data_IF_251515691052
#
_entry.id   IF_251515691052
#
_cell.length_a   1.000
_cell.length_b   1.000
_cell.length_c   1.000
_cell.angle_alpha   90.00
_cell.angle_beta   90.00
_cell.angle_gamma   90.00
#
_symmetry.space_group_name_H-M   'P 1'
#
loop_
_entity.id
_entity.type
_entity.pdbx_description
1 polymer ?
#
# COMPACT_ATOMS: atom_id res chain seq x y z
N UNK A 1 6.89 -14.06 -22.08
CA UNK A 1 7.48 -14.05 -20.68
C UNK A 1 6.93 -14.98 -20.11
N UNK A 2 7.57 -16.03 -18.77
CA UNK A 2 6.95 -16.69 -18.25
C UNK A 2 6.38 -16.28 -16.63
N UNK A 3 5.13 -16.62 -16.41
CA UNK A 3 4.57 -16.70 -15.43
C UNK A 3 5.47 -16.01 -14.16
N UNK A 4 4.37 -15.19 -13.15
CA UNK A 4 5.12 -15.06 -11.49
C UNK A 4 4.81 -16.07 -10.52
N UNK A 5 5.82 -17.03 -9.60
CA UNK A 5 5.23 -18.12 -9.08
C UNK A 5 3.81 -17.71 -8.73
N UNK A 6 3.22 -18.92 -8.25
CA UNK A 6 1.51 -18.82 -7.52
C UNK A 6 1.47 -18.05 -6.72
N UNK A 7 0.53 -17.27 -6.35
CA UNK A 7 0.59 -16.21 -5.19
C UNK A 7 1.71 -15.08 -5.29
N UNK A 8 1.95 -15.04 -5.98
CA UNK A 8 3.01 -13.86 -6.68
C UNK A 8 2.25 -12.61 -7.65
N UNK A 9 1.99 -11.44 -7.39
CA UNK A 9 1.63 -10.29 -8.51
C UNK A 9 3.10 -10.25 -9.43
N UNK A 10 3.14 -9.82 -10.48
CA UNK A 10 4.45 -9.53 -11.63
C UNK A 10 5.30 -8.74 -10.87
N UNK A 11 4.31 -7.31 -10.44
CA UNK A 11 5.21 -6.32 -9.41
C UNK A 11 4.99 -6.41 -8.13
N UNK A 12 5.60 -5.77 -7.28
CA UNK A 12 5.49 -6.11 -5.94
C UNK A 12 6.52 -5.21 -5.31
N UNK A 13 5.79 -4.28 -4.62
CA UNK A 13 6.40 -3.47 -3.28
C UNK A 13 6.94 -3.55 -2.14
N UNK A 14 8.61 -2.57 -2.04
CA UNK A 14 8.47 -3.49 -0.65
C UNK A 14 8.73 -1.71 0.44
N UNK A 15 7.87 -2.04 1.68
CA UNK A 15 7.81 -0.82 1.91
C UNK A 15 8.49 -0.88 3.40
N UNK A 16 9.74 -0.15 3.73
CA UNK A 16 10.34 0.09 4.96
C UNK A 16 9.92 0.98 6.14
N UNK A 17 9.63 0.64 7.41
CA UNK A 17 9.02 1.37 8.43
C UNK A 17 10.59 1.18 9.53
N UNK A 18 10.29 2.11 10.42
CA UNK A 18 11.40 1.88 11.71
C UNK A 18 10.76 0.73 12.63
N UNK A 19 10.17 1.18 12.96
CA UNK A 19 8.61 -0.19 13.52
C UNK A 19 7.77 -0.58 12.87
N UNK A 20 8.44 -1.76 11.76
CA UNK A 20 7.65 -2.85 11.08
C UNK A 20 6.67 -3.37 11.66
N UNK A 21 7.24 -3.96 12.97
CA UNK A 21 6.36 -4.92 13.64
C UNK A 21 4.97 -4.41 13.61
N UNK A 22 5.62 -2.94 14.27
CA UNK A 22 3.89 -2.14 14.59
C UNK A 22 3.23 -1.73 14.10
N UNK A 23 3.86 -1.47 12.56
CA UNK A 23 3.25 -1.01 10.89
C UNK A 23 2.46 -2.43 10.53
N UNK A 24 3.29 -3.64 10.49
CA UNK A 24 2.29 -4.19 10.22
C UNK A 24 0.73 -4.47 11.03
N UNK A 25 1.03 -4.80 12.37
CA UNK A 25 -0.53 -4.81 12.87
C UNK A 25 -1.00 -3.92 12.62
N UNK A 26 -1.12 -2.17 12.55
CA UNK A 26 -1.52 -1.65 12.33
C UNK A 26 -2.07 -1.58 10.27
N UNK A 27 -1.40 -1.69 9.30
CA UNK A 27 -1.80 -1.77 8.11
C UNK A 27 -2.58 -3.13 8.19
N UNK A 28 -3.12 -4.26 9.22
CA UNK A 28 -3.48 -5.05 8.58
C UNK A 28 -5.23 -4.42 9.39
N UNK A 29 -5.16 -4.02 10.39
CA UNK A 29 -6.58 -3.30 11.23
C UNK A 29 -6.75 -2.33 10.06
N UNK A 30 -5.76 -0.98 9.79
CA UNK A 30 -6.19 0.34 9.56
C UNK A 30 -6.86 -0.11 8.08
N UNK A 31 -6.14 -1.11 6.86
CA UNK A 31 -6.15 -1.17 5.38
C UNK A 31 -6.85 -2.52 5.38
N UNK A 32 -6.89 -3.13 5.86
CA UNK A 32 -7.36 -4.61 5.79
C UNK A 32 -6.61 -5.91 5.34
N UNK A 33 -5.06 -5.42 5.40
CA UNK A 33 -3.71 -6.29 4.84
C UNK A 33 -4.08 -7.90 5.74
N UNK A 34 -3.56 -8.69 5.11
CA UNK A 34 -3.08 -9.85 5.67
C UNK A 34 -1.95 -10.58 6.01
N UNK A 35 -1.26 -10.79 6.66
CA UNK A 35 -0.09 -11.39 6.95
C UNK A 35 0.25 -12.78 6.46
N UNK A 36 1.05 -13.12 5.32
CA UNK A 36 1.03 -14.22 4.59
C UNK A 36 2.07 -15.20 5.07
N UNK A 37 3.23 -14.14 5.70
CA UNK A 37 4.77 -14.12 6.07
C UNK A 37 5.37 -13.47 6.83
N UNK A 38 6.15 -13.79 7.71
CA UNK A 38 6.80 -12.63 8.94
C UNK A 38 7.67 -13.74 9.23
N UNK A 39 9.09 -13.20 9.33
CA UNK A 39 10.13 -13.45 9.73
C UNK A 39 11.04 -12.34 10.21
N UNK A 40 10.68 -12.44 11.70
CA UNK A 40 11.71 -11.76 12.71
C UNK A 40 13.07 -12.06 13.12
N UNK A 41 13.71 -10.79 13.10
CA UNK A 41 15.15 -11.14 13.73
C UNK A 41 15.34 -10.92 14.87
N UNK A 42 16.31 -10.07 15.56
CA UNK A 42 17.29 -10.09 16.45
C UNK A 42 16.40 -8.40 16.93
N UNK A 43 15.69 -8.66 18.08
CA UNK A 43 15.26 -7.57 19.08
C UNK A 43 13.77 -6.89 18.43
N UNK A 44 13.37 -8.33 18.24
CA UNK A 44 11.81 -7.86 17.43
C UNK A 44 11.93 -6.82 15.72
N UNK A 45 13.04 -7.15 15.32
CA UNK A 45 12.97 -6.51 13.85
C UNK A 45 12.23 -6.96 12.73
N UNK A 46 12.02 -6.66 12.00
CA UNK A 46 10.97 -7.79 10.57
C UNK A 46 12.03 -7.82 9.58
N UNK A 47 12.35 -8.80 9.56
CA UNK A 47 13.89 -9.07 8.19
C UNK A 47 12.64 -8.86 7.06
N UNK A 48 11.98 -9.69 7.26
CA UNK A 48 11.44 -10.00 5.97
C UNK A 48 9.90 -10.14 6.29
N UNK A 49 8.69 -9.62 5.46
CA UNK A 49 7.70 -10.12 5.80
C UNK A 49 6.79 -9.86 4.31
N UNK A 50 5.19 -10.44 3.83
CA UNK A 50 4.62 -10.74 2.94
C UNK A 50 3.25 -10.09 3.50
N UNK A 51 2.53 -9.02 3.17
CA UNK A 51 1.30 -8.86 3.06
C UNK A 51 0.19 -8.91 2.23
N UNK A 52 -0.54 -9.48 1.97
CA UNK A 52 -1.65 -10.00 1.07
C UNK A 52 -2.90 -9.01 0.96
N UNK A 53 -3.14 -8.30 0.26
CA UNK A 53 -4.85 -7.62 -0.13
C UNK A 53 -5.55 -7.96 -1.48
N UNK A 54 -6.57 -8.94 -1.45
CA UNK A 54 -6.41 -9.73 -2.63
C UNK A 54 -5.50 -10.58 -3.25
N UNK A 55 -5.26 -10.23 -4.38
CA UNK A 55 -4.51 -10.67 -4.97
C UNK A 55 -3.20 -9.97 -5.02
N UNK A 56 -2.92 -9.06 -4.32
CA UNK A 56 -1.78 -8.18 -4.14
C UNK A 56 -1.14 -8.68 -3.43
N UNK A 57 0.23 -8.26 -3.53
CA UNK A 57 0.85 -8.71 -2.14
C UNK A 57 2.18 -7.22 -2.16
N UNK A 58 2.38 -7.10 -0.67
CA UNK A 58 3.63 -6.18 -0.59
C UNK A 58 4.33 -6.55 0.47
N UNK A 59 6.08 -6.30 0.43
CA UNK A 59 6.87 -6.80 1.26
C UNK A 59 7.14 -5.46 2.36
N UNK A 60 7.24 -5.91 3.86
CA UNK A 60 6.99 -5.21 4.89
C UNK A 60 8.41 -5.59 5.67
N UNK A 61 9.63 -4.13 5.60
CA UNK A 61 10.67 -4.79 6.75
C UNK A 61 10.61 -3.92 7.47
N UNK A 62 12.09 -3.95 8.48
CA UNK A 62 12.52 -2.72 9.44
C UNK A 62 13.65 -2.03 8.33
N UNK A 63 14.10 -0.91 8.58
CA UNK A 63 15.16 -0.10 8.56
C UNK A 63 16.33 -0.33 8.60
N UNK A 64 16.96 0.13 8.45
CA UNK A 64 18.64 0.08 9.19
C UNK A 64 19.41 -1.63 9.55
N UNK A 65 18.44 -2.65 8.65
CA UNK A 65 18.80 -4.02 8.62
C UNK A 65 20.48 -4.27 8.19
N UNK A 66 21.41 -5.04 8.57
CA UNK A 66 22.68 -5.36 7.69
C UNK A 66 21.99 -6.28 7.00
N UNK A 67 21.86 -5.85 5.44
CA UNK A 67 21.99 -6.71 4.80
C UNK A 67 23.08 -7.51 3.80
N UNK A 68 22.49 -8.85 4.16
CA UNK A 68 23.94 -9.39 3.03
C UNK A 68 24.23 -8.82 1.14
N UNK A 69 23.34 -8.54 1.31
CA UNK A 69 22.68 -7.59 -0.42
C UNK A 69 23.41 -6.27 -0.31
N UNK A 70 24.57 -6.17 -1.11
CA UNK A 70 24.86 -4.75 -1.61
C UNK A 70 23.80 -3.86 -1.50
N UNK A 71 23.60 -2.60 -0.89
CA UNK A 71 22.35 -2.00 -1.38
C UNK A 71 23.10 -0.32 -1.88
N UNK A 72 23.50 0.16 -2.68
CA UNK A 72 23.74 1.73 -2.86
C UNK A 72 23.37 2.88 -1.67
N UNK A 73 21.68 2.51 -1.29
CA UNK A 73 21.74 3.42 -0.49
C UNK A 73 20.74 2.87 0.87
N UNK A 74 20.89 3.28 1.85
CA UNK A 74 19.91 2.59 2.62
C UNK A 74 18.05 3.16 2.79
N UNK A 75 17.78 2.33 2.96
CA UNK A 75 15.96 1.94 3.12
C UNK A 75 15.71 2.48 4.29
N UNK A 76 14.78 4.27 4.46
CA UNK A 76 14.74 4.50 5.58
C UNK A 76 12.96 4.94 5.32
N UNK A 77 12.24 4.98 6.60
CA UNK A 77 10.71 5.37 6.40
C UNK A 77 10.86 6.60 5.83
N UNK A 78 9.79 7.61 5.23
CA UNK A 78 9.29 8.57 5.02
C UNK A 78 9.29 9.63 6.11
N UNK A 79 9.06 9.39 6.96
CA UNK A 79 9.37 10.06 8.39
C UNK A 79 10.92 10.96 8.80
N UNK A 80 11.78 9.60 8.69
CA UNK A 80 12.85 9.19 8.82
C UNK A 80 13.72 10.63 8.35
N UNK A 81 12.82 10.36 6.90
CA UNK A 81 13.51 10.88 4.91
C UNK A 81 12.79 12.78 4.96
N UNK A 82 11.91 12.80 5.94
CA UNK A 82 11.60 13.71 5.76
C UNK A 82 10.89 14.18 4.33
N UNK A 83 10.44 13.04 3.57
CA UNK A 83 9.85 12.68 2.30
C UNK A 83 9.05 11.83 1.78
N UNK A 84 8.54 11.70 0.84
CA UNK A 84 7.92 10.24 0.22
C UNK A 84 8.36 10.35 -1.22
N UNK A 85 8.81 8.95 -1.56
CA UNK A 85 9.19 8.73 -2.81
C UNK A 85 8.39 7.94 -4.09
N UNK A 86 7.26 7.63 -3.05
CA UNK A 86 6.54 6.64 -3.67
C UNK A 86 5.17 6.97 -2.88
N UNK A 87 3.72 6.15 -3.71
CA UNK A 87 2.66 6.11 -3.57
C UNK A 87 1.66 4.87 -3.75
N UNK A 88 1.47 4.10 -3.01
CA UNK A 88 0.84 2.75 -3.25
C UNK A 88 -0.24 2.71 -3.42
N UNK A 89 -1.50 2.75 -4.25
CA UNK A 89 -2.67 2.48 -4.91
C UNK A 89 -3.09 0.89 -4.59
N UNK A 90 -3.87 1.09 -4.15
CA UNK A 90 -5.07 -0.28 -3.21
C UNK A 90 -6.48 -0.07 -4.15
N UNK A 91 -6.97 -1.46 -5.27
CA UNK A 91 -8.82 -1.04 -5.53
C UNK A 91 -9.01 -1.95 -4.11
N UNK A 92 -10.11 -1.18 -3.56
CA UNK A 92 -11.24 -1.70 -2.80
C UNK A 92 -12.53 -1.14 -3.21
N UNK A 93 -13.32 -2.47 -2.65
CA UNK A 93 -14.69 -2.81 -2.95
C UNK A 93 -15.87 -1.72 -2.00
N UNK A 94 -15.57 -1.32 -0.78
CA UNK A 94 -16.29 -0.12 -0.42
C UNK A 94 -15.71 0.78 0.42
N UNK A 95 -15.76 1.73 -0.96
CA UNK A 95 -14.46 2.60 -0.30
C UNK A 95 -14.85 4.17 0.80
N UNK A 96 -16.00 4.38 0.83
CA UNK A 96 -16.20 5.12 2.16
C UNK A 96 -16.06 4.41 3.36
N UNK A 97 -16.75 3.29 3.23
CA UNK A 97 -16.31 2.27 4.70
C UNK A 97 -15.26 2.23 5.38
N UNK A 98 -14.27 1.53 3.85
CA UNK A 98 -12.88 1.59 3.80
C UNK A 98 -11.98 3.00 4.50
N UNK A 99 -12.42 4.19 3.91
CA UNK A 99 -11.97 5.58 4.48
C UNK A 99 -12.42 5.36 6.11
N UNK A 100 -13.68 5.45 6.67
CA UNK A 100 -13.74 5.56 7.90
C UNK A 100 -13.34 4.33 8.51
N UNK A 101 -13.15 2.93 8.42
CA UNK A 101 -12.25 1.97 9.20
C UNK A 101 -10.73 2.78 9.29
N UNK A 102 -9.97 2.95 8.63
CA UNK A 102 -9.06 3.80 8.33
C UNK A 102 -8.27 4.89 9.04
N UNK A 103 -9.28 5.66 9.34
CA UNK A 103 -10.09 6.95 9.92
C UNK A 103 -9.83 6.38 11.59
N UNK A 104 -11.13 5.53 11.82
CA UNK A 104 -10.59 4.64 13.51
C UNK A 104 -9.54 4.66 14.02
N UNK A 105 -8.55 3.90 12.84
CA UNK A 105 -7.67 3.10 13.22
C UNK A 105 -6.22 4.18 13.15
N UNK A 106 -6.77 5.35 13.14
CA UNK A 106 -5.60 6.72 13.19
C UNK A 106 -4.83 7.08 11.66
N UNK A 107 -5.33 6.66 10.77
CA UNK A 107 -4.74 6.98 9.73
C UNK A 107 -5.46 8.66 9.37
N UNK A 108 -4.30 9.16 9.06
CA UNK A 108 -4.38 10.71 9.11
C UNK A 108 -5.18 10.68 7.24
N UNK A 109 -6.11 11.13 6.81
CA UNK A 109 -6.82 11.42 5.85
C UNK A 109 -6.35 12.31 5.59
N UNK A 110 -5.62 12.60 3.78
CA UNK A 110 -5.01 14.15 3.43
C UNK A 110 -5.83 13.79 2.25
N UNK A 111 -6.65 13.50 1.52
CA UNK A 111 -7.75 13.53 0.69
C UNK A 111 -8.99 12.67 0.95
N UNK A 112 -10.41 13.28 1.23
CA UNK A 112 -11.53 12.55 1.73
C UNK A 112 -12.13 11.87 0.37
N UNK A 113 -12.81 10.89 0.50
CA UNK A 113 -13.65 10.46 -0.54
C UNK A 113 -14.07 10.93 -1.53
N UNK A 114 -13.81 10.87 -2.14
CA UNK A 114 -14.22 11.78 -3.70
C UNK A 114 -14.15 11.32 -5.34
N UNK A 115 -15.94 11.54 -5.74
CA UNK A 115 -15.41 11.23 -7.16
C UNK A 115 -14.87 11.97 -8.28
N UNK A 116 -13.91 11.16 -9.01
CA UNK A 116 -13.03 12.05 -10.05
C UNK A 116 -14.21 11.74 -11.69
N UNK A 117 -14.46 12.66 -12.15
CA UNK A 117 -15.11 12.68 -13.33
C UNK A 117 -13.63 12.93 -14.76
N UNK A 118 -13.56 12.70 -15.49
CA UNK A 118 -12.53 12.87 -16.72
C UNK A 118 -13.21 13.32 -18.12
N UNK A 119 -14.54 13.11 -18.25
CA UNK A 119 -15.52 12.90 -19.06
C UNK A 119 -15.61 11.62 -20.02
N UNK A 120 -17.11 11.20 -20.88
CA UNK A 120 -17.19 10.28 -20.74
C UNK A 120 -16.30 8.88 -21.37
N UNK A 121 -15.63 9.18 -21.99
CA UNK A 121 -14.49 8.52 -22.81
C UNK A 121 -13.30 7.89 -21.68
N UNK A 122 -13.16 8.24 -20.79
CA UNK A 122 -12.34 7.97 -19.64
C UNK A 122 -13.13 7.17 -18.56
N UNK A 123 -12.63 6.32 -17.76
CA UNK A 123 -13.55 5.65 -16.59
C UNK A 123 -13.66 6.72 -15.41
N UNK A 124 -14.09 6.78 -14.71
CA UNK A 124 -14.56 6.98 -13.32
C UNK A 124 -14.02 6.53 -12.44
N UNK A 125 -13.67 7.32 -11.03
CA UNK A 125 -13.62 6.55 -9.94
C UNK A 125 -13.65 7.17 -8.52
N UNK A 126 -13.92 6.60 -7.67
CA UNK A 126 -14.32 7.10 -6.44
C UNK A 126 -12.69 6.78 -5.47
N UNK A 127 -12.07 8.16 -5.14
CA UNK A 127 -11.15 7.80 -4.84
C UNK A 127 -10.88 8.42 -3.09
N UNK A 128 -9.62 7.85 -2.26
CA UNK A 128 -9.38 9.43 -1.34
C UNK A 128 -7.55 8.65 -0.75
N UNK A 129 -6.87 9.62 -0.03
CA UNK A 129 -5.89 9.20 0.43
C UNK A 129 -5.91 9.12 1.92
N UNK A 130 -4.31 8.40 1.97
CA UNK A 130 -4.41 8.59 3.73
C UNK A 130 -2.55 8.17 3.58
N UNK A 131 -2.57 8.50 5.02
CA UNK A 131 -0.66 8.65 5.41
C UNK A 131 -0.99 7.66 6.74
N UNK A 132 0.16 6.81 6.73
CA UNK A 132 0.31 5.60 7.89
C UNK A 132 0.78 6.40 9.00
N UNK A 133 1.15 6.16 10.03
CA UNK A 133 2.17 6.76 10.84
C UNK A 133 3.48 6.83 10.99
N UNK A 134 3.79 6.07 9.60
CA UNK A 134 5.35 6.52 9.68
C UNK A 134 5.51 7.35 8.04
N UNK A 135 4.28 8.05 7.91
CA UNK A 135 4.29 9.10 6.83
C UNK A 135 4.22 8.24 5.09
N UNK A 136 3.96 6.86 5.22
CA UNK A 136 3.76 6.37 3.59
C UNK A 136 2.59 6.82 3.35
N UNK A 137 2.61 7.65 2.18
CA UNK A 137 1.39 7.70 1.68
C UNK A 137 0.59 6.35 0.44
N UNK A 138 -0.53 6.24 0.67
CA UNK A 138 -1.43 5.56 0.10
C UNK A 138 -3.15 5.99 -0.68
N UNK A 139 -2.67 5.81 -1.60
CA UNK A 139 -4.44 6.02 -2.70
C UNK A 139 -4.99 4.75 -2.89
N UNK A 140 -6.38 4.74 -2.19
CA UNK A 140 -7.45 3.77 -2.40
C UNK A 140 -8.21 4.25 -3.39
N UNK A 141 -8.87 3.24 -4.33
CA UNK A 141 -9.80 3.42 -5.40
C UNK A 141 -10.52 2.50 -5.55
N UNK A 142 -11.75 3.09 -5.86
CA UNK A 142 -12.94 1.98 -6.33
C UNK A 142 -13.40 2.68 -7.67
N UNK A 143 -14.07 1.85 -8.75
CA UNK A 143 -14.07 1.75 -10.21
C UNK A 143 -15.85 2.20 -9.98
N UNK A 144 -15.99 3.54 -10.61
CA UNK A 144 -17.74 4.02 -10.23
C UNK A 144 -18.08 3.80 -11.82
N UNK A 145 -17.53 4.09 -12.97
CA UNK A 145 -17.90 4.00 -13.97
C UNK A 145 -16.69 3.42 -14.89
N UNK A 146 -16.91 2.49 -15.99
CA UNK A 146 -15.99 2.16 -17.22
C UNK A 146 -16.50 3.31 -18.12
N UNK A 147 -15.19 3.51 -18.80
CA UNK A 147 -14.82 4.43 -20.23
C UNK A 147 -15.71 3.80 -20.86
N UNK A 148 -16.75 4.75 -21.66
CA UNK A 148 -17.24 4.55 -22.69
C UNK A 148 -16.99 3.46 -23.83
N UNK A 149 -17.27 2.94 -24.34
CA UNK A 149 -16.42 2.14 -25.65
C UNK A 149 -16.76 2.89 -26.73
N UNK A 150 -15.71 3.41 -27.02
CA UNK A 150 -16.03 4.14 -28.65
C UNK A 150 -15.99 3.60 -29.71
N UNK A 151 -17.26 4.30 -30.20
CA UNK A 151 -17.54 3.30 -31.61
C UNK A 151 -16.32 3.69 -32.26
N UNK A 152 -15.91 2.02 -32.66
CA UNK A 152 -15.31 1.57 -33.67
C UNK A 152 -15.76 2.73 -35.13
N UNK A 153 -14.85 3.55 -35.55
CA UNK A 153 -15.45 4.11 -37.05
C UNK A 153 -14.50 3.18 -38.05
#
# INVERSE_FOLDING_TARGET
MNKPPQGWPRITAAVFYDDAAKAIDWLCEAFGFEVRLKIEGEGGRIEHSELTFGEGVIMVASTGGKSTRPRPMPCKSPRALGANTQTLSVWVDAIDEHCEKARAAGAKIVEEPATQEYGEEYPSHRTYRAEDPEGHQWGFMHRVRDARAGRAN
#
